data_IF_213443985345
#
_entry.id   IF_213443985345
#
_cell.length_a   1.000
_cell.length_b   1.000
_cell.length_c   1.000
_cell.angle_alpha   90.00
_cell.angle_beta   90.00
_cell.angle_gamma   90.00
#
_symmetry.space_group_name_H-M   'P 1'
#
loop_
_entity.id
_entity.type
_entity.pdbx_description
1 polymer ?
#
# COMPACT_ATOMS: atom_id res chain seq x y z
N UNK A 1 -1.20 4.44 -22.92
CA UNK A 1 -1.40 3.52 -21.84
C UNK A 1 -2.37 1.71 -22.43
N UNK A 2 -3.60 2.23 -22.88
CA UNK A 2 -4.79 0.92 -23.15
C UNK A 2 -3.97 -0.42 -23.67
N UNK A 3 -3.31 0.09 -24.74
CA UNK A 3 -2.35 -0.74 -25.95
C UNK A 3 -1.15 -1.47 -24.67
N UNK A 4 -0.58 -0.71 -23.99
CA UNK A 4 0.86 -1.23 -23.64
C UNK A 4 -0.22 -2.43 -22.36
N UNK A 5 -0.95 -1.87 -21.58
CA UNK A 5 -1.44 -2.52 -20.50
C UNK A 5 -1.86 -4.47 -21.60
N UNK A 6 -3.09 -3.72 -21.97
CA UNK A 6 -3.51 -4.84 -23.14
C UNK A 6 -2.48 -5.99 -23.76
N UNK A 7 -1.34 -5.31 -23.94
CA UNK A 7 -0.22 -6.40 -24.76
C UNK A 7 0.28 -6.93 -23.59
N UNK A 8 0.66 -6.72 -22.22
CA UNK A 8 1.16 -6.78 -20.85
C UNK A 8 0.43 -7.89 -20.53
N UNK A 9 -0.88 -7.98 -20.32
CA UNK A 9 -2.15 -9.42 -20.23
C UNK A 9 -2.04 -9.94 -20.75
N UNK A 10 -1.60 -10.01 -22.46
CA UNK A 10 -1.50 -10.84 -23.06
C UNK A 10 -0.49 -11.86 -22.92
N UNK A 11 1.10 -11.31 -22.77
CA UNK A 11 1.74 -11.85 -22.37
C UNK A 11 2.27 -12.61 -20.75
N UNK A 12 1.16 -11.73 -19.90
CA UNK A 12 0.85 -12.99 -18.76
C UNK A 12 -0.07 -13.88 -18.88
N UNK A 13 -1.28 -13.62 -20.11
CA UNK A 13 -1.92 -14.57 -19.88
C UNK A 13 -1.06 -16.25 -20.53
N UNK A 14 -0.04 -15.96 -21.36
CA UNK A 14 0.54 -17.06 -22.28
C UNK A 14 1.69 -17.03 -21.03
N UNK A 15 2.23 -16.15 -20.16
CA UNK A 15 3.26 -17.13 -18.97
C UNK A 15 2.05 -18.01 -17.94
N UNK A 16 1.12 -17.16 -17.70
CA UNK A 16 -0.14 -18.31 -17.13
C UNK A 16 -0.11 -19.62 -17.46
N UNK A 17 -0.29 -19.44 -18.59
CA UNK A 17 -0.68 -20.93 -19.71
C UNK A 17 0.58 -22.06 -19.70
N UNK A 18 1.61 -21.30 -19.47
CA UNK A 18 2.87 -22.37 -19.59
C UNK A 18 3.19 -22.86 -18.34
N UNK A 19 2.81 -22.00 -17.39
CA UNK A 19 3.03 -22.29 -15.84
C UNK A 19 2.36 -23.28 -15.31
N UNK A 20 1.15 -23.54 -16.32
CA UNK A 20 0.02 -24.51 -16.04
C UNK A 20 0.61 -25.61 -17.03
N UNK A 21 1.18 -25.46 -18.25
CA UNK A 21 1.25 -26.59 -18.78
C UNK A 21 2.64 -27.60 -18.28
N UNK A 22 3.88 -26.37 -17.67
CA UNK A 22 4.96 -26.87 -17.23
C UNK A 22 5.39 -27.42 -15.95
N UNK A 23 3.66 -27.27 -14.72
CA UNK A 23 3.58 -27.92 -14.19
C UNK A 23 2.92 -29.57 -14.23
N UNK A 24 2.13 -29.31 -15.06
CA UNK A 24 1.38 -30.65 -15.67
C UNK A 24 2.29 -31.70 -16.26
N UNK A 25 3.48 -30.78 -16.76
CA UNK A 25 4.36 -32.22 -17.50
C UNK A 25 5.37 -32.51 -17.22
N UNK A 26 5.81 -31.33 -16.17
CA UNK A 26 7.07 -31.38 -14.77
C UNK A 26 7.97 -31.41 -15.81
N UNK A 27 8.05 -30.23 -16.38
CA UNK A 27 8.70 -29.36 -17.14
C UNK A 27 9.11 -28.27 -16.94
N UNK A 28 10.39 -27.36 -16.66
CA UNK A 28 11.00 -26.04 -16.58
C UNK A 28 11.42 -25.26 -17.84
N UNK A 29 11.13 -24.40 -17.93
CA UNK A 29 11.40 -23.61 -19.37
C UNK A 29 11.47 -22.06 -19.15
N UNK A 30 12.34 -21.73 -19.83
CA UNK A 30 12.07 -20.14 -20.24
C UNK A 30 11.50 -20.62 -22.04
N UNK A 31 10.25 -19.67 -21.79
CA UNK A 31 9.59 -19.69 -23.82
C UNK A 31 10.27 -18.47 -24.40
N UNK A 32 10.77 -18.97 -25.84
CA UNK A 32 11.72 -18.15 -26.87
C UNK A 32 10.35 -17.89 -27.90
N UNK A 33 9.60 -16.84 -28.23
CA UNK A 33 9.39 -15.83 -29.30
C UNK A 33 10.09 -15.00 -30.31
N UNK A 34 9.69 -15.53 -31.30
CA UNK A 34 10.14 -14.94 -32.63
C UNK A 34 9.83 -13.44 -32.49
N UNK A 35 10.40 -11.56 -32.63
CA UNK A 35 9.95 -10.40 -32.96
C UNK A 35 8.66 -10.62 -33.76
N UNK A 36 9.33 -11.54 -35.33
CA UNK A 36 7.45 -11.30 -35.76
C UNK A 36 6.43 -11.94 -35.88
N UNK A 37 6.69 -13.14 -34.84
CA UNK A 37 5.46 -14.16 -34.58
C UNK A 37 4.80 -12.86 -33.62
N UNK A 38 5.66 -12.56 -32.30
CA UNK A 38 4.89 -11.96 -31.30
C UNK A 38 4.05 -10.45 -32.16
N UNK A 39 4.72 -9.58 -32.81
CA UNK A 39 4.61 -8.75 -33.31
C UNK A 39 2.88 -9.11 -34.35
N UNK A 40 3.30 -10.19 -35.07
CA UNK A 40 1.85 -10.90 -36.07
C UNK A 40 0.70 -10.76 -35.03
N UNK A 41 1.00 -11.57 -33.98
CA UNK A 41 -0.25 -11.41 -33.28
C UNK A 41 -0.63 -10.53 -32.37
N UNK A 42 0.10 -9.54 -31.82
CA UNK A 42 -0.01 -8.44 -30.99
C UNK A 42 -0.44 -7.31 -32.79
N UNK A 43 -0.79 -6.96 -33.66
CA UNK A 43 -1.62 -6.73 -34.59
C UNK A 43 -2.68 -6.92 -35.22
N UNK A 44 -2.59 -8.05 -35.00
CA UNK A 44 -4.08 -8.84 -35.08
C UNK A 44 -5.25 -8.43 -34.14
N UNK A 45 -4.31 -8.46 -32.75
CA UNK A 45 -4.86 -7.79 -31.62
C UNK A 45 -5.25 -6.42 -31.74
N UNK A 46 -4.38 -5.33 -32.14
CA UNK A 46 -4.60 -4.00 -32.17
C UNK A 46 -4.14 -3.54 -33.81
N UNK A 47 -5.34 -3.69 -34.55
CA UNK A 47 -4.82 -3.62 -35.95
C UNK A 47 -4.78 -2.21 -36.20
N UNK A 48 -5.34 -1.23 -35.07
CA UNK A 48 -5.53 0.29 -35.25
C UNK A 48 -3.87 1.10 -34.88
N UNK A 49 -2.93 0.26 -34.51
CA UNK A 49 -1.74 0.60 -34.28
C UNK A 49 -0.63 0.19 -35.15
N UNK A 50 0.52 0.90 -35.41
CA UNK A 50 1.69 1.08 -36.36
C UNK A 50 2.55 -0.25 -35.79
N UNK A 51 2.89 -1.24 -36.54
CA UNK A 51 4.18 -2.67 -36.17
C UNK A 51 5.12 -1.98 -35.63
N UNK A 52 5.98 0.13 -36.02
CA UNK A 52 6.59 0.47 -34.84
C UNK A 52 6.73 0.89 -33.54
N UNK A 53 5.24 1.29 -32.98
CA UNK A 53 4.42 1.09 -31.81
C UNK A 53 4.37 0.23 -31.29
N UNK A 54 3.79 -1.15 -31.89
CA UNK A 54 4.01 -2.08 -30.77
C UNK A 54 5.17 -2.94 -30.80
N UNK A 55 6.37 -2.52 -31.64
CA UNK A 55 7.73 -3.22 -31.36
C UNK A 55 8.27 -2.54 -30.17
N UNK A 56 8.05 -0.92 -30.32
CA UNK A 56 8.43 0.03 -29.13
C UNK A 56 7.85 -0.30 -27.91
N UNK A 57 6.75 -0.72 -27.76
CA UNK A 57 6.33 -1.38 -26.49
C UNK A 57 6.53 -2.81 -25.98
N UNK A 58 6.84 -3.56 -26.56
CA UNK A 58 7.13 -4.96 -26.27
C UNK A 58 8.89 -4.26 -25.97
N UNK A 59 9.80 -3.48 -26.34
CA UNK A 59 10.59 -3.13 -26.31
C UNK A 59 11.10 -1.99 -24.75
N UNK A 60 9.82 -1.12 -24.30
CA UNK A 60 9.47 -0.90 -23.09
C UNK A 60 9.34 -2.20 -21.95
N UNK A 61 8.25 -2.99 -22.80
CA UNK A 61 8.08 -4.27 -21.61
C UNK A 61 9.72 -4.68 -21.48
N UNK A 62 10.14 -5.18 -21.88
CA UNK A 62 11.66 -5.86 -21.63
C UNK A 62 12.58 -4.73 -20.70
N UNK A 63 12.42 -3.46 -21.39
CA UNK A 63 13.13 -2.90 -20.61
C UNK A 63 12.86 -2.75 -19.07
N UNK A 64 11.60 -2.62 -19.15
CA UNK A 64 10.69 -2.56 -17.27
C UNK A 64 10.83 -3.90 -16.77
N UNK A 65 10.87 -5.09 -17.63
CA UNK A 65 10.40 -6.47 -17.14
C UNK A 65 12.18 -7.11 -16.92
N UNK A 66 13.07 -6.51 -16.74
CA UNK A 66 14.45 -6.79 -16.95
C UNK A 66 15.23 -8.79 -17.06
N UNK A 67 14.17 -9.60 -15.62
CA UNK A 67 14.55 -10.80 -14.73
C UNK A 67 13.53 -11.17 -15.79
N UNK A 68 12.27 -11.00 -15.89
CA UNK A 68 11.48 -11.90 -16.61
C UNK A 68 10.87 -11.80 -18.10
N UNK A 69 11.26 -10.75 -18.89
CA UNK A 69 10.90 -10.83 -20.17
C UNK A 69 12.03 -10.13 -21.18
N UNK A 70 12.70 -10.45 -21.57
CA UNK A 70 13.79 -9.95 -22.38
C UNK A 70 13.78 -10.12 -23.89
N UNK A 71 14.61 -9.05 -24.39
CA UNK A 71 15.08 -9.18 -25.76
C UNK A 71 16.43 -9.97 -25.99
N UNK A 72 16.69 -10.47 -27.14
CA UNK A 72 17.96 -10.99 -27.48
C UNK A 72 18.23 -10.91 -29.17
N UNK A 73 18.83 -9.56 -29.05
CA UNK A 73 18.87 -9.08 -30.61
C UNK A 73 19.80 -9.71 -31.11
N UNK A 74 20.53 -10.37 -30.85
CA UNK A 74 21.32 -11.30 -32.16
C UNK A 74 20.41 -12.12 -32.66
N UNK A 75 19.60 -12.45 -31.98
CA UNK A 75 18.46 -13.63 -32.41
C UNK A 75 17.18 -13.83 -33.09
N UNK A 76 16.56 -12.29 -32.53
CA UNK A 76 15.69 -11.84 -32.34
C UNK A 76 14.59 -11.84 -32.40
N UNK A 77 14.59 -12.16 -31.27
CA UNK A 77 14.09 -13.40 -30.05
C UNK A 77 13.54 -12.33 -28.88
N UNK A 78 12.59 -13.04 -28.52
CA UNK A 78 11.77 -12.27 -26.96
C UNK A 78 11.89 -13.19 -26.00
N UNK A 79 12.46 -13.37 -24.84
CA UNK A 79 12.37 -14.21 -24.01
C UNK A 79 11.62 -14.33 -23.11
N UNK A 80 10.86 -15.27 -22.88
CA UNK A 80 9.35 -15.25 -20.86
C UNK A 80 10.33 -15.77 -20.39
N UNK A 81 10.25 -15.43 -18.94
CA UNK A 81 10.26 -16.54 -18.03
C UNK A 81 9.23 -16.45 -17.36
N UNK A 82 8.60 -17.83 -17.74
CA UNK A 82 6.79 -17.64 -16.94
C UNK A 82 6.78 -17.61 -15.40
N UNK A 83 7.69 -18.46 -14.60
CA UNK A 83 7.47 -18.61 -13.58
C UNK A 83 7.45 -17.22 -12.81
N UNK A 84 8.46 -16.22 -12.79
CA UNK A 84 8.54 -14.61 -12.58
C UNK A 84 7.82 -13.75 -13.16
N UNK A 85 7.14 -13.96 -14.59
CA UNK A 85 6.39 -12.71 -14.94
C UNK A 85 4.80 -12.53 -13.99
N UNK A 86 4.78 -11.46 -13.80
CA UNK A 86 3.66 -11.59 -12.60
C UNK A 86 3.34 -10.29 -13.22
N UNK A 87 1.84 -10.15 -12.95
CA UNK A 87 1.15 -8.89 -13.12
C UNK A 87 1.48 -7.94 -11.99
N UNK A 88 1.64 -7.91 -11.24
CA UNK A 88 2.15 -6.78 -9.69
C UNK A 88 3.67 -6.11 -10.49
N UNK A 89 4.46 -7.21 -10.06
CA UNK A 89 5.92 -6.57 -10.94
C UNK A 89 6.15 -6.24 -12.01
N UNK A 90 5.06 -6.57 -13.18
CA UNK A 90 5.49 -5.95 -14.49
C UNK A 90 4.30 -4.67 -14.10
N UNK A 91 3.53 -4.51 -13.32
CA UNK A 91 2.85 -2.98 -13.46
C UNK A 91 3.60 -2.26 -13.32
N UNK A 92 4.58 -2.06 -11.50
CA UNK A 92 5.33 -1.33 -11.04
C UNK A 92 6.20 -1.24 -11.68
N UNK A 93 7.30 -1.75 -13.03
CA UNK A 93 8.02 -1.77 -13.29
C UNK A 93 7.79 -1.10 -14.26
N UNK A 94 6.86 -1.16 -15.39
CA UNK A 94 5.89 -0.15 -16.31
C UNK A 94 5.88 0.90 -15.95
N UNK A 95 5.09 1.66 -14.80
CA UNK A 95 4.49 2.62 -13.81
C UNK A 95 6.46 2.98 -13.72
N UNK A 96 7.38 2.66 -13.23
CA UNK A 96 8.81 3.01 -12.91
C UNK A 96 9.28 3.87 -14.16
N UNK A 97 9.23 2.93 -14.95
CA UNK A 97 9.55 3.00 -16.37
C UNK A 97 9.55 4.83 -16.96
N UNK A 98 8.07 4.82 -17.12
CA UNK A 98 7.26 5.98 -17.53
C UNK A 98 7.59 7.12 -16.99
N UNK A 99 7.19 6.68 -14.91
CA UNK A 99 7.76 7.99 -14.18
C UNK A 99 9.36 8.59 -14.66
N UNK A 100 9.89 7.48 -14.91
CA UNK A 100 11.76 7.98 -15.48
C UNK A 100 11.53 8.13 -16.75
N UNK A 101 11.05 7.85 -17.89
CA UNK A 101 11.05 8.59 -19.14
C UNK A 101 10.24 9.83 -19.66
N UNK A 102 9.21 9.86 -19.03
CA UNK A 102 8.28 10.86 -19.23
C UNK A 102 7.53 11.41 -17.89
N UNK A 103 8.10 11.83 -16.68
CA UNK A 103 8.03 12.38 -15.67
C UNK A 103 7.25 13.43 -15.54
N UNK A 104 6.61 14.44 -16.17
CA UNK A 104 5.62 15.08 -16.47
C UNK A 104 4.48 14.61 -16.66
N UNK A 105 3.93 13.66 -17.87
CA UNK A 105 2.85 13.28 -18.52
C UNK A 105 3.01 11.51 -17.25
N UNK A 106 3.57 11.35 -16.71
CA UNK A 106 3.46 10.33 -15.44
C UNK A 106 2.76 11.25 -14.09
N UNK A 107 3.60 12.11 -13.82
CA UNK A 107 2.64 13.18 -12.70
C UNK A 107 1.34 13.92 -12.98
N UNK A 108 1.15 14.28 -14.51
CA UNK A 108 -0.14 14.41 -15.02
C UNK A 108 -1.07 13.39 -15.05
N UNK A 109 -0.88 12.32 -15.40
CA UNK A 109 -2.00 11.69 -15.82
C UNK A 109 -2.34 10.15 -14.90
N UNK A 110 -0.92 10.03 -14.15
CA UNK A 110 -1.00 8.78 -13.35
C UNK A 110 -0.98 9.15 -11.66
N UNK A 111 0.42 9.60 -11.71
CA UNK A 111 0.48 10.25 -9.94
C UNK A 111 -0.89 10.54 -9.36
N UNK A 112 -1.29 11.59 -9.94
CA UNK A 112 -2.47 12.49 -9.65
C UNK A 112 -4.31 11.10 -9.40
N UNK A 113 -4.24 10.25 -10.11
CA UNK A 113 -5.26 9.16 -10.19
C UNK A 113 -4.97 8.37 -9.27
N UNK A 114 -3.68 7.72 -9.35
CA UNK A 114 -3.28 7.12 -7.92
C UNK A 114 -3.74 7.41 -6.60
N UNK A 115 -3.40 8.87 -6.64
CA UNK A 115 -3.57 9.16 -4.92
C UNK A 115 -4.69 9.55 -5.05
N UNK A 116 -5.75 10.29 -5.83
CA UNK A 116 -7.32 10.04 -5.69
C UNK A 116 -7.67 8.86 -5.71
N UNK A 117 -7.10 7.43 -5.99
CA UNK A 117 -7.38 6.60 -5.40
C UNK A 117 -7.68 5.94 -4.60
N UNK A 118 -6.63 5.94 -3.83
CA UNK A 118 -6.29 5.52 -2.26
C UNK A 118 -6.93 6.65 -1.42
N UNK A 119 -6.67 7.98 -1.57
CA UNK A 119 -7.99 8.36 -0.24
C UNK A 119 -9.86 8.03 -0.82
N UNK A 120 -10.21 7.63 -1.95
CA UNK A 120 -11.47 7.12 -2.41
C UNK A 120 -11.91 6.15 -1.63
N UNK A 121 -10.74 4.99 -1.86
CA UNK A 121 -10.86 3.47 -1.35
C UNK A 121 -11.34 3.75 0.15
N UNK A 122 -10.44 4.58 0.90
CA UNK A 122 -10.44 4.93 1.99
C UNK A 122 -11.95 5.64 2.68
N UNK A 123 -12.29 6.34 1.70
CA UNK A 123 -13.91 7.63 1.94
C UNK A 123 -14.61 6.63 2.42
N UNK A 124 -14.31 5.50 0.87
CA UNK A 124 -15.19 4.25 0.94
C UNK A 124 -15.81 3.47 2.05
N UNK A 125 -14.62 3.56 2.64
CA UNK A 125 -14.80 2.34 3.94
C UNK A 125 -15.51 3.67 5.15
N UNK A 126 -15.21 4.48 5.54
CA UNK A 126 -15.98 5.41 6.35
C UNK A 126 -17.58 5.56 6.15
N UNK A 127 -17.61 6.20 4.92
CA UNK A 127 -18.90 6.47 4.38
C UNK A 127 -19.95 5.66 3.94
N UNK A 128 -19.50 4.23 5.15
CA UNK A 128 -20.14 2.71 5.25
C UNK A 128 -20.65 2.92 6.66
N UNK A 129 -20.51 4.36 7.43
CA UNK A 129 -21.40 4.63 8.91
C UNK A 129 -21.97 5.60 9.00
N UNK A 130 -22.96 6.06 9.29
CA UNK A 130 -23.98 7.88 9.41
C UNK A 130 -23.02 8.50 10.38
N UNK A 131 -22.01 8.10 11.44
CA UNK A 131 -21.55 9.12 11.81
C UNK A 131 -20.66 9.63 11.71
N UNK A 132 -20.02 9.68 10.58
CA UNK A 132 -18.40 10.34 9.81
C UNK A 132 -19.77 11.14 8.56
N UNK A 133 -18.54 12.10 8.50
CA UNK A 133 -18.47 12.97 7.56
C UNK A 133 -17.20 13.16 6.70
N UNK A 134 -17.42 13.26 5.89
CA UNK A 134 -16.03 13.46 5.09
C UNK A 134 -15.61 13.68 4.21
N UNK A 135 -14.57 14.69 4.18
CA UNK A 135 -14.01 15.62 2.97
C UNK A 135 -12.52 15.17 2.72
N UNK A 136 -12.30 15.71 1.36
CA UNK A 136 -10.75 15.87 0.65
C UNK A 136 -10.71 17.12 0.00
N UNK A 137 -9.57 16.90 -0.23
CA UNK A 137 -8.76 18.08 -0.58
C UNK A 137 -8.96 19.55 -0.13
N UNK A 138 -9.01 18.81 1.43
CA UNK A 138 -9.59 20.52 1.87
C UNK A 138 -8.69 21.38 1.59
N UNK A 139 -9.02 22.68 1.66
CA UNK A 139 -8.46 24.07 1.62
C UNK A 139 -8.00 24.39 2.78
N UNK A 140 -6.76 25.28 3.44
CA UNK A 140 -6.68 25.98 4.47
C UNK A 140 -6.25 27.14 4.17
N UNK A 141 -5.64 27.48 2.65
CA UNK A 141 -5.61 29.16 2.24
C UNK A 141 -6.44 30.43 3.01
N UNK A 142 -7.58 30.00 2.99
CA UNK A 142 -9.18 31.22 3.69
C UNK A 142 -8.36 31.27 4.85
N UNK A 143 -7.77 30.85 5.75
CA UNK A 143 -7.00 31.07 7.05
C UNK A 143 -5.48 30.99 6.91
N UNK A 144 -4.54 30.22 6.46
CA UNK A 144 -3.48 30.73 6.25
C UNK A 144 -2.86 30.24 5.05
N UNK A 145 -2.49 30.53 3.94
CA UNK A 145 -2.09 30.26 2.69
C UNK A 145 -0.41 29.76 2.63
N UNK A 146 -0.06 29.39 3.65
CA UNK A 146 1.41 28.71 3.95
C UNK A 146 0.94 27.62 4.26
N UNK A 147 -0.24 26.95 4.79
CA UNK A 147 -0.57 25.77 4.88
C UNK A 147 -1.04 24.80 4.19
N UNK A 148 -0.66 23.54 4.42
CA UNK A 148 -0.75 22.54 3.29
C UNK A 148 -1.91 22.55 3.31
N UNK A 149 -2.70 22.06 2.01
CA UNK A 149 -3.55 21.07 1.83
C UNK A 149 -4.26 19.84 2.34
N UNK A 150 -5.62 19.77 3.06
CA UNK A 150 -5.74 18.30 3.64
C UNK A 150 -6.08 17.76 2.58
N UNK A 151 -5.82 16.08 2.84
CA UNK A 151 -5.88 15.01 1.69
C UNK A 151 -6.89 14.26 2.13
N UNK A 152 -7.35 13.69 2.78
CA UNK A 152 -8.40 13.38 4.04
C UNK A 152 -8.65 13.88 5.20
N UNK A 153 -10.17 14.22 5.56
CA UNK A 153 -10.72 15.48 6.60
C UNK A 153 -11.93 14.23 6.90
N UNK A 154 -11.91 13.97 7.89
CA UNK A 154 -12.94 13.22 8.35
C UNK A 154 -13.68 13.88 10.16
N UNK A 155 -14.99 13.70 9.85
CA UNK A 155 -15.55 14.55 11.55
C UNK A 155 -16.80 13.36 11.94
N UNK A 156 -16.47 12.92 13.31
CA UNK A 156 -17.56 12.43 13.49
C UNK A 156 -17.95 12.72 14.81
N UNK A 157 -19.47 12.73 15.20
CA UNK A 157 -20.24 13.12 16.39
C UNK A 157 -20.82 12.22 17.61
N UNK A 158 -19.80 12.07 18.22
CA UNK A 158 -20.13 11.07 19.45
C UNK A 158 -20.96 11.42 20.66
N UNK A 159 -22.08 11.15 21.33
CA UNK A 159 -22.35 12.06 22.57
C UNK A 159 -21.71 12.01 23.73
N UNK A 160 -20.96 11.10 23.75
CA UNK A 160 -20.41 10.76 24.96
C UNK A 160 -18.76 11.28 24.93
N UNK A 161 -18.07 11.21 23.48
CA UNK A 161 -16.75 11.75 23.43
C UNK A 161 -16.83 13.31 22.80
N UNK A 162 -17.96 13.63 22.35
CA UNK A 162 -17.89 15.06 21.74
C UNK A 162 -17.38 14.78 20.14
N UNK A 163 -16.93 16.11 19.44
CA UNK A 163 -16.19 16.13 18.57
C UNK A 163 -15.19 15.16 18.13
N UNK A 164 -14.78 14.03 17.16
CA UNK A 164 -13.71 13.43 16.65
C UNK A 164 -13.38 13.83 15.40
N UNK A 165 -11.73 14.64 15.34
CA UNK A 165 -11.54 15.22 13.81
C UNK A 165 -10.21 13.78 13.44
N UNK A 166 -10.74 13.30 12.16
CA UNK A 166 -9.45 12.56 11.78
C UNK A 166 -8.65 13.25 10.73
N UNK A 167 -7.90 13.77 10.47
CA UNK A 167 -7.24 14.41 9.86
C UNK A 167 -5.68 13.12 9.00
N UNK A 168 -5.88 13.03 8.28
CA UNK A 168 -5.15 11.92 6.78
C UNK A 168 -4.40 12.99 5.55
N UNK A 169 -2.89 12.44 5.83
CA UNK A 169 -2.06 12.89 4.75
C UNK A 169 -1.80 11.43 3.71
N UNK A 170 -1.97 11.53 2.50
CA UNK A 170 -1.92 10.12 1.70
C UNK A 170 -0.96 10.24 0.88
N UNK A 171 -0.16 9.47 0.93
CA UNK A 171 0.78 9.09 0.24
C UNK A 171 0.76 7.96 -1.05
N UNK A 172 0.47 7.83 -2.06
CA UNK A 172 0.61 6.85 -2.78
C UNK A 172 1.67 6.71 -4.44
N UNK A 173 2.72 6.25 -3.06
CA UNK A 173 4.01 6.01 -3.97
C UNK A 173 4.04 4.67 -4.72
N UNK A 174 4.58 4.53 -5.69
CA UNK A 174 4.75 3.37 -6.68
C UNK A 174 5.44 1.96 -5.54
N UNK A 175 5.35 1.06 -5.77
CA UNK A 175 5.80 -0.11 -4.50
C UNK A 175 7.39 -0.14 -4.46
N UNK A 176 8.42 0.17 -3.37
CA UNK A 176 9.34 -0.31 -3.38
C UNK A 176 9.87 -1.29 -3.95
N UNK A 177 10.88 -1.39 -4.42
CA UNK A 177 11.38 -2.97 -5.69
C UNK A 177 13.12 -2.95 -4.48
N UNK A 178 13.50 -2.11 -4.40
CA UNK A 178 15.15 -1.80 -4.23
C UNK A 178 15.40 -0.86 -2.94
N UNK A 179 16.49 -1.46 -1.70
CA UNK A 179 16.51 -0.82 -0.48
C UNK A 179 16.56 0.70 -0.22
N UNK A 180 17.10 1.33 -2.22
CA UNK A 180 17.36 2.98 -2.18
C UNK A 180 15.62 3.39 -2.46
N UNK A 181 14.94 2.52 -2.65
CA UNK A 181 12.92 3.48 -2.97
C UNK A 181 12.66 3.83 -1.09
N UNK A 182 13.16 3.06 -0.07
CA UNK A 182 12.78 2.62 1.47
C UNK A 182 13.63 3.87 1.76
N UNK A 183 15.09 4.15 1.08
CA UNK A 183 15.72 5.45 1.75
C UNK A 183 15.25 6.59 1.46
N UNK A 184 14.26 6.49 -0.12
CA UNK A 184 14.09 7.74 -0.34
C UNK A 184 12.97 8.29 0.73
N UNK A 185 11.74 7.59 0.90
CA UNK A 185 10.79 7.77 2.06
C UNK A 185 11.40 8.76 3.32
N UNK A 186 12.71 7.85 3.46
CA UNK A 186 13.34 8.82 4.81
C UNK A 186 14.62 9.50 4.66
N UNK A 187 14.66 10.17 3.74
CA UNK A 187 15.56 11.23 3.35
C UNK A 187 15.01 12.50 3.87
N UNK A 188 15.87 13.59 3.82
CA UNK A 188 15.75 14.83 4.24
C UNK A 188 14.46 15.55 3.00
N UNK A 189 14.52 15.09 1.81
CA UNK A 189 13.70 15.04 1.11
C UNK A 189 12.42 14.11 0.69
N UNK A 190 12.58 13.35 1.70
CA UNK A 190 11.67 11.74 1.65
C UNK A 190 10.15 12.68 1.65
N UNK A 191 9.08 11.72 1.31
CA UNK A 191 7.96 11.49 0.91
C UNK A 191 7.47 11.68 2.41
N UNK A 192 7.55 10.79 2.81
CA UNK A 192 7.33 10.41 4.41
C UNK A 192 7.52 11.39 5.53
N UNK A 193 8.64 11.84 5.16
CA UNK A 193 9.71 13.35 5.88
C UNK A 193 8.75 14.84 5.69
N UNK A 194 8.15 14.30 4.56
CA UNK A 194 7.67 15.55 4.20
C UNK A 194 5.72 15.42 4.60
N UNK A 195 5.36 14.43 4.89
CA UNK A 195 4.00 14.01 5.22
C UNK A 195 3.99 14.35 6.61
N UNK A 196 5.16 14.20 7.56
CA UNK A 196 4.96 14.16 9.12
C UNK A 196 5.14 15.87 8.91
N UNK A 197 6.20 16.85 8.37
CA UNK A 197 5.84 17.95 8.48
C UNK A 197 4.41 18.70 7.71
N UNK A 198 3.96 18.28 6.75
CA UNK A 198 2.78 18.64 6.47
C UNK A 198 1.80 18.54 7.78
N UNK A 199 1.49 17.23 8.11
CA UNK A 199 0.70 17.01 9.26
C UNK A 199 1.07 17.85 10.63
N UNK A 200 1.83 17.95 11.05
CA UNK A 200 2.72 19.01 12.08
C UNK A 200 2.03 19.83 11.87
N UNK A 201 2.51 20.50 10.87
CA UNK A 201 2.09 22.24 10.65
C UNK A 201 0.34 22.26 10.53
N UNK A 202 -0.48 20.90 9.83
CA UNK A 202 -2.08 21.06 10.12
C UNK A 202 -2.46 20.99 11.63
N UNK A 203 -1.61 19.70 12.50
CA UNK A 203 -1.95 19.94 14.05
C UNK A 203 -1.86 20.97 14.35
N UNK A 204 -0.63 21.60 14.32
CA UNK A 204 -0.51 22.62 14.98
C UNK A 204 -1.60 24.25 14.91
N UNK A 205 -1.88 24.22 13.66
CA UNK A 205 -3.17 24.89 13.21
C UNK A 205 -4.33 25.08 13.77
N UNK A 206 -4.78 23.76 14.29
CA UNK A 206 -5.79 23.18 14.25
C UNK A 206 -6.23 23.15 16.13
N UNK A 207 -5.27 23.45 16.17
CA UNK A 207 -4.97 24.24 18.29
C UNK A 207 -5.13 25.89 18.40
N UNK A 208 -5.13 26.53 17.28
CA UNK A 208 -5.01 28.18 17.58
C UNK A 208 -7.01 28.26 16.91
N UNK A 209 -7.26 29.45 17.28
CA UNK A 209 -8.51 29.55 17.12
C UNK A 209 -9.11 30.26 15.72
N UNK A 210 -8.19 29.89 14.97
CA UNK A 210 -8.45 30.01 13.56
C UNK A 210 -8.98 28.17 12.84
N UNK A 211 -7.99 27.87 13.75
CA UNK A 211 -8.04 26.03 13.51
C UNK A 211 -9.43 25.71 14.01
N UNK A 212 -10.26 26.07 15.12
CA UNK A 212 -11.22 25.99 15.89
C UNK A 212 -12.40 26.23 14.93
N UNK A 213 -12.24 27.73 14.60
CA UNK A 213 -13.55 28.01 13.43
C UNK A 213 -13.58 27.36 12.38
N UNK A 214 -12.28 26.69 11.53
CA UNK A 214 -12.32 25.95 10.78
C UNK A 214 -13.28 24.38 11.18
N UNK A 215 -12.69 24.18 12.72
CA UNK A 215 -13.48 22.76 12.64
C UNK A 215 -14.78 23.23 13.12
N UNK A 216 -15.51 24.15 13.68
CA UNK A 216 -16.99 24.53 13.93
C UNK A 216 -17.47 24.72 12.35
N UNK A 217 -17.33 25.27 11.43
CA UNK A 217 -17.66 25.34 9.92
C UNK A 217 -18.05 23.80 9.70
N UNK A 218 -17.17 23.17 9.62
CA UNK A 218 -17.32 21.61 9.39
C UNK A 218 -18.11 20.90 10.02
N UNK A 219 -18.17 21.24 11.16
CA UNK A 219 -19.13 20.59 12.15
C UNK A 219 -20.56 20.85 12.03
N UNK A 220 -21.06 22.40 11.62
CA UNK A 220 -22.40 22.50 11.51
C UNK A 220 -22.76 22.69 10.20
N UNK A 221 -21.90 22.29 9.05
CA UNK A 221 -22.22 21.48 7.87
C UNK A 221 -22.24 19.94 7.90
N UNK A 222 -21.37 19.00 9.03
CA UNK A 222 -21.67 17.66 8.86
C UNK A 222 -22.72 17.48 9.29
N UNK A 223 -23.30 18.07 10.53
CA UNK A 223 -24.36 17.76 11.76
C UNK A 223 -25.23 18.89 11.86
N UNK A 224 -26.01 18.96 10.71
CA UNK A 224 -27.62 20.31 10.84
C UNK A 224 -28.21 19.99 12.00
N UNK A 225 -28.60 18.62 12.11
CA UNK A 225 -29.64 18.41 13.27
C UNK A 225 -28.75 18.60 14.59
N UNK A 226 -27.53 19.47 14.80
CA UNK A 226 -27.42 19.65 16.23
C UNK A 226 -27.05 21.17 16.61
N UNK A 227 -27.99 21.30 17.40
CA UNK A 227 -27.47 23.28 17.52
C UNK A 227 -25.83 22.98 18.58
N UNK A 228 -24.83 22.79 17.20
CA UNK A 228 -23.53 23.42 17.49
C UNK A 228 -23.10 25.00 17.93
N UNK A 229 -23.35 25.70 17.23
CA UNK A 229 -23.61 26.92 17.96
C UNK A 229 -23.86 27.23 19.61
N UNK A 230 -25.08 26.45 20.12
CA UNK A 230 -24.88 26.30 21.59
C UNK A 230 -23.99 25.87 22.32
N UNK A 231 -23.58 24.57 21.59
CA UNK A 231 -22.65 23.73 22.03
C UNK A 231 -21.34 24.17 22.33
N UNK A 232 -21.05 24.72 21.02
CA UNK A 232 -19.54 25.71 21.22
C UNK A 232 -19.50 26.54 22.40
N UNK A 233 -20.12 27.60 23.09
CA UNK A 233 -19.98 28.28 24.05
C UNK A 233 -20.18 27.80 25.44
N UNK A 234 -20.50 26.71 25.61
CA UNK A 234 -20.44 25.54 26.65
C UNK A 234 -19.15 25.06 26.89
N UNK A 235 -18.38 24.57 25.87
CA UNK A 235 -17.34 23.89 25.84
C UNK A 235 -17.76 22.32 25.13
N UNK A 236 -17.57 22.23 23.94
CA UNK A 236 -17.36 20.58 23.50
C UNK A 236 -15.79 20.25 23.19
N UNK A 237 -15.79 18.82 24.12
CA UNK A 237 -14.64 18.60 23.78
C UNK A 237 -14.21 17.88 22.10
N UNK A 238 -12.97 18.50 21.44
CA UNK A 238 -12.65 17.78 20.37
C UNK A 238 -11.29 17.49 20.60
N UNK A 239 -11.59 16.36 20.10
CA UNK A 239 -10.44 14.98 20.17
C UNK A 239 -9.55 15.59 18.40
N UNK A 240 -8.50 15.28 18.05
CA UNK A 240 -7.96 15.54 16.88
C UNK A 240 -6.54 14.55 16.62
N UNK A 241 -7.34 13.49 15.65
CA UNK A 241 -6.08 12.31 15.39
C UNK A 241 -5.52 12.39 13.90
N UNK A 242 -4.20 12.66 14.10
CA UNK A 242 -3.87 13.47 12.32
C UNK A 242 -2.60 11.63 12.43
N UNK A 243 -2.62 11.02 11.31
CA UNK A 243 -2.20 9.74 10.40
C UNK A 243 -1.65 10.09 9.16
N UNK A 244 -0.64 9.42 8.68
CA UNK A 244 -0.11 8.97 7.39
C UNK A 244 -0.46 8.36 6.65
N UNK A 245 -1.40 8.58 5.23
CA UNK A 245 -2.05 7.16 5.24
C UNK A 245 -1.00 6.76 4.03
N UNK A 246 -0.22 5.78 4.34
CA UNK A 246 0.47 4.96 2.46
C UNK A 246 -0.32 4.08 1.70
N UNK A 247 0.41 3.76 0.67
CA UNK A 247 0.01 2.96 -0.12
C UNK A 247 0.96 1.49 0.29
N UNK A 248 1.79 1.11 0.85
CA UNK A 248 2.99 0.86 1.02
C UNK A 248 2.65 0.38 2.58
N UNK A 249 3.09 -1.29 3.57
CA UNK A 249 3.48 -0.97 4.89
C UNK A 249 5.06 -0.82 5.06
N UNK A 250 5.37 1.03 5.28
CA UNK A 250 6.69 1.21 5.44
C UNK A 250 6.50 1.90 6.98
N UNK A 251 5.65 2.26 7.85
CA UNK A 251 5.79 2.39 9.03
C UNK A 251 6.51 1.70 9.83
N UNK A 252 7.09 0.59 9.61
CA UNK A 252 8.24 0.07 10.58
C UNK A 252 9.77 0.61 10.51
N UNK A 253 9.61 1.64 9.17
CA UNK A 253 11.09 2.46 8.81
C UNK A 253 10.80 3.55 9.34
N UNK A 254 9.92 3.82 10.43
CA UNK A 254 9.87 5.57 11.53
C UNK A 254 9.20 4.98 12.89
N UNK A 255 10.17 4.04 13.77
CA UNK A 255 9.92 3.58 14.61
C UNK A 255 9.84 4.59 15.69
N UNK A 256 10.21 5.66 15.67
CA UNK A 256 10.11 6.80 16.39
C UNK A 256 9.40 7.85 16.60
N UNK A 257 8.28 7.76 15.13
CA UNK A 257 7.76 8.16 14.94
C UNK A 257 6.27 8.37 16.05
N UNK A 258 5.65 9.55 16.19
CA UNK A 258 4.57 9.99 17.01
C UNK A 258 3.06 9.57 16.12
N UNK A 259 3.59 9.93 15.18
CA UNK A 259 2.63 10.47 14.01
C UNK A 259 2.14 8.67 13.38
N UNK A 260 0.90 8.43 13.44
CA UNK A 260 0.77 6.88 12.92
C UNK A 260 0.84 6.85 11.34
N UNK A 261 2.12 6.55 10.88
CA UNK A 261 2.30 5.77 9.51
C UNK A 261 1.04 4.04 8.96
N UNK A 262 0.34 4.23 8.76
CA UNK A 262 -0.43 3.18 7.99
C UNK A 262 -0.59 2.98 6.62
N UNK A 263 -0.62 1.59 6.27
CA UNK A 263 -0.92 1.33 4.76
C UNK A 263 -2.58 0.99 5.14
N UNK A 264 -3.28 1.47 3.62
CA UNK A 264 -4.61 2.03 3.27
C UNK A 264 -5.34 0.34 3.81
N UNK A 265 -4.45 -0.22 3.21
CA UNK A 265 -5.45 -1.56 3.92
C UNK A 265 -5.48 -2.27 4.92
N UNK A 266 -4.46 -1.94 5.83
CA UNK A 266 -4.74 -1.98 7.23
C UNK A 266 -5.46 -0.84 8.02
N UNK A 267 -5.37 0.04 7.87
CA UNK A 267 -6.26 1.30 7.76
C UNK A 267 -8.04 0.64 7.62
N UNK A 268 -8.07 0.29 6.24
CA UNK A 268 -9.61 -0.39 5.70
C UNK A 268 -9.98 -1.18 6.94
N UNK A 269 -8.99 -2.43 6.96
CA UNK A 269 -9.43 -3.42 7.96
C UNK A 269 -9.70 -2.82 9.25
N UNK A 270 -9.21 -1.86 10.06
CA UNK A 270 -9.47 -1.56 11.31
C UNK A 270 -10.84 -1.01 11.10
N UNK A 271 -10.91 0.27 9.95
CA UNK A 271 -12.67 1.03 10.06
C UNK A 271 -13.58 -0.24 9.94
N UNK A 272 -13.72 -1.41 9.13
CA UNK A 272 -14.24 -2.55 9.01
C UNK A 272 -14.84 -3.18 10.36
N UNK A 273 -13.48 -3.62 10.96
CA UNK A 273 -13.75 -4.30 12.04
C UNK A 273 -14.50 -3.62 13.32
N UNK A 274 -14.29 -2.08 13.27
CA UNK A 274 -14.77 -0.99 13.86
C UNK A 274 -16.39 -1.13 14.21
N UNK A 275 -17.04 -1.34 13.20
CA UNK A 275 -18.35 -1.00 13.10
C UNK A 275 -18.71 0.42 12.88
N UNK A 276 -17.70 1.06 12.77
CA UNK A 276 -17.99 2.42 13.14
C UNK A 276 -17.99 2.93 14.59
N UNK A 277 -17.37 2.38 15.19
CA UNK A 277 -17.16 2.69 16.48
C UNK A 277 -15.76 3.90 16.67
N UNK A 278 -15.91 4.81 17.04
CA UNK A 278 -14.79 5.75 16.76
C UNK A 278 -13.37 5.22 17.53
N UNK A 279 -14.19 5.02 19.02
CA UNK A 279 -12.78 4.58 20.03
C UNK A 279 -12.16 3.22 19.52
N UNK A 280 -12.98 2.28 18.87
CA UNK A 280 -11.85 1.51 18.21
C UNK A 280 -10.95 1.59 17.19
N UNK A 281 -11.31 2.57 16.35
CA UNK A 281 -10.18 2.99 15.30
C UNK A 281 -9.10 3.96 16.32
N UNK A 282 -9.59 4.44 17.15
CA UNK A 282 -8.83 5.43 17.85
C UNK A 282 -7.76 4.81 18.62
N UNK A 283 -7.98 3.55 19.24
CA UNK A 283 -7.27 2.72 20.15
C UNK A 283 -6.27 2.04 18.86
N UNK A 284 -6.71 1.62 18.20
CA UNK A 284 -5.64 1.02 16.90
C UNK A 284 -4.73 1.91 16.75
N UNK A 285 -5.57 2.78 16.09
CA UNK A 285 -4.33 3.93 15.65
C UNK A 285 -3.00 4.41 15.88
N UNK A 286 -4.00 4.62 17.31
CA UNK A 286 -2.48 5.21 18.32
C UNK A 286 -1.46 4.01 18.75
N UNK A 287 -1.88 3.02 19.04
CA UNK A 287 -1.34 1.77 19.14
C UNK A 287 -1.00 1.39 18.42
N UNK A 288 -0.30 1.64 17.20
CA UNK A 288 -0.10 1.34 15.64
C UNK A 288 1.34 1.32 15.70
N UNK A 289 1.83 2.46 16.28
CA UNK A 289 3.73 2.64 16.10
C UNK A 289 3.98 1.36 17.26
N UNK A 290 3.09 1.14 18.06
CA UNK A 290 3.73 0.25 19.46
C UNK A 290 3.34 -1.13 19.14
N UNK A 291 2.30 -1.51 18.01
CA UNK A 291 2.22 -2.57 17.56
C UNK A 291 2.99 -2.97 16.33
N UNK A 292 3.87 -2.38 15.91
CA UNK A 292 4.78 -2.31 14.75
C UNK A 292 6.03 -2.92 15.41
N UNK A 293 6.42 -2.33 16.65
CA UNK A 293 7.53 -1.98 17.40
C UNK A 293 7.74 -3.96 18.20
N UNK A 294 6.44 -4.27 18.70
CA UNK A 294 6.19 -5.49 19.33
C UNK A 294 6.28 -6.52 17.78
N UNK A 295 6.32 -6.86 16.68
CA UNK A 295 5.76 -7.19 15.59
C UNK A 295 7.23 -7.78 15.00
N UNK A 296 8.35 -6.41 14.91
CA UNK A 296 9.29 -6.53 14.32
C UNK A 296 10.74 -6.74 15.15
N UNK A 297 11.60 -7.11 14.65
CA UNK A 297 13.02 -6.91 15.44
C UNK A 297 14.00 -6.51 14.54
N UNK A 298 14.94 -5.71 15.17
CA UNK A 298 15.85 -4.93 14.41
C UNK A 298 17.08 -5.32 15.08
N UNK A 299 18.32 -4.88 13.74
CA UNK A 299 19.59 -5.17 14.20
C UNK A 299 19.93 -4.29 13.15
N UNK A 300 21.80 -4.29 13.74
CA UNK A 300 22.63 -3.36 13.16
C UNK A 300 24.12 -5.00 12.29
N UNK A 301 23.56 -4.88 11.05
CA UNK A 301 24.75 -5.47 10.43
C UNK A 301 25.44 -4.83 10.08
N UNK A 302 27.00 -5.74 9.92
CA UNK A 302 28.45 -4.69 8.41
C UNK A 302 28.31 -5.99 7.76
N UNK A 303 28.81 -5.25 6.83
CA UNK A 303 29.32 -5.79 5.62
C UNK A 303 30.70 -5.44 5.22
N UNK A 304 32.00 -6.15 4.57
CA UNK A 304 32.38 -5.19 4.47
C UNK A 304 33.07 -5.23 2.68
N UNK A 305 32.89 -4.36 2.05
CA UNK A 305 33.29 -4.47 0.68
C UNK A 305 34.81 -3.62 0.22
N UNK A 306 35.72 -4.61 -0.06
CA UNK A 306 37.45 -4.11 -0.33
C UNK A 306 37.68 -3.53 1.05
N UNK A 307 37.92 -2.28 0.91
CA UNK A 307 38.66 -1.56 2.07
C UNK A 307 37.30 -0.72 2.99
N UNK A 308 36.25 -0.65 2.35
CA UNK A 308 34.89 0.08 3.20
C UNK A 308 34.22 -1.14 4.14
N UNK A 309 33.51 -0.64 4.91
CA UNK A 309 32.65 -0.73 6.28
C UNK A 309 31.20 -0.56 5.52
N UNK A 310 30.52 -0.70 5.19
CA UNK A 310 29.16 -0.77 5.47
C UNK A 310 28.27 -1.39 6.60
N UNK A 311 27.49 -0.31 7.69
CA UNK A 311 26.76 -0.85 8.25
C UNK A 311 25.07 -0.09 8.07
N UNK A 312 24.56 -1.31 8.23
CA UNK A 312 23.21 -1.12 7.59
C UNK A 312 21.54 -1.79 8.71
N UNK A 313 20.67 -1.32 9.12
CA UNK A 313 19.63 -2.36 9.53
C UNK A 313 18.83 -2.30 8.39
N UNK A 314 18.90 -3.70 10.07
CA UNK A 314 17.40 -4.90 9.20
C UNK A 314 16.47 -4.93 10.07
N UNK A 315 15.42 -5.06 9.44
CA UNK A 315 14.05 -4.75 9.98
C UNK A 315 13.34 -6.37 9.62
N UNK A 316 13.29 -7.25 10.49
CA UNK A 316 12.97 -8.28 10.91
C UNK A 316 11.41 -8.73 10.95
N UNK A 317 10.80 -9.45 10.40
CA UNK A 317 9.37 -9.72 11.03
C UNK A 317 9.64 -10.65 12.31
N UNK A 318 8.83 -10.49 13.48
CA UNK A 318 9.18 -11.55 14.57
C UNK A 318 8.10 -11.86 14.97
N UNK A 319 6.83 -11.27 14.79
CA UNK A 319 5.41 -11.69 15.11
C UNK A 319 4.26 -11.25 13.83
N UNK A 320 3.52 -12.13 13.86
CA UNK A 320 2.34 -11.69 12.90
C UNK A 320 1.03 -11.51 13.72
N UNK A 321 0.26 -10.63 14.00
CA UNK A 321 -0.89 -10.55 14.43
C UNK A 321 -2.04 -10.61 13.58
N UNK A 322 -2.53 -11.55 14.54
CA UNK A 322 -4.11 -12.30 14.09
C UNK A 322 -5.25 -11.06 14.37
N UNK A 323 -5.82 -10.60 13.59
CA UNK A 323 -6.68 -9.53 13.57
C UNK A 323 -8.16 -9.88 14.18
N UNK A 324 -8.59 -11.49 13.86
CA UNK A 324 -9.38 -12.04 14.16
C UNK A 324 -9.65 -11.94 16.04
N UNK A 325 -8.46 -12.44 16.27
CA UNK A 325 -8.37 -12.81 17.91
C UNK A 325 -7.48 -12.06 18.67
N UNK A 326 -7.19 -10.95 18.15
CA UNK A 326 -6.03 -10.08 18.91
C UNK A 326 -5.02 -10.78 19.17
N UNK A 327 -4.34 -11.58 18.38
CA UNK A 327 -3.37 -12.18 19.27
C UNK A 327 -1.85 -11.82 18.23
N UNK A 328 -0.66 -12.28 18.95
CA UNK A 328 0.53 -12.30 18.16
C UNK A 328 0.87 -13.65 17.68
N UNK A 329 1.66 -13.83 16.70
CA UNK A 329 1.73 -15.25 16.87
C UNK A 329 3.48 -15.19 16.17
N UNK A 330 4.47 -15.93 16.82
CA UNK A 330 5.87 -15.60 15.97
C UNK A 330 6.02 -16.50 15.47
N UNK A 331 6.93 -15.42 14.28
CA UNK A 331 7.28 -16.41 13.12
C UNK A 331 8.63 -17.85 13.21
N UNK A 332 8.75 -18.45 14.32
CA UNK A 332 9.05 -19.73 14.57
C UNK A 332 8.34 -20.34 14.73
N UNK A 333 6.74 -20.05 14.99
CA UNK A 333 5.49 -21.15 15.00
C UNK A 333 5.21 -20.88 13.95
N UNK A 334 5.56 -20.20 12.77
CA UNK A 334 5.26 -20.31 11.29
C UNK A 334 5.87 -21.71 11.11
N UNK A 335 7.34 -21.22 10.99
CA UNK A 335 8.00 -22.44 10.32
C UNK A 335 8.01 -23.64 10.96
N UNK A 336 7.85 -23.89 12.39
CA UNK A 336 7.00 -24.91 13.00
C UNK A 336 5.84 -25.66 11.97
N UNK A 337 4.92 -24.56 11.44
CA UNK A 337 3.94 -24.95 10.64
C UNK A 337 4.27 -25.54 9.46
N UNK A 338 4.95 -24.85 8.96
CA UNK A 338 5.72 -25.21 7.47
C UNK A 338 6.48 -26.32 7.60
N UNK A 339 7.21 -26.87 8.32
CA UNK A 339 7.53 -28.16 8.80
C UNK A 339 6.89 -29.28 8.77
N UNK A 340 5.47 -28.94 9.35
CA UNK A 340 4.57 -29.50 9.89
C UNK A 340 3.93 -30.15 8.61
N UNK A 341 3.32 -29.10 7.76
CA UNK A 341 2.53 -29.04 6.39
C UNK A 341 3.35 -29.80 5.41
N UNK A 342 4.77 -29.56 5.08
CA UNK A 342 5.73 -30.41 4.73
C UNK A 342 5.78 -32.06 4.82
N UNK A 343 5.85 -32.18 5.68
CA UNK A 343 5.36 -33.70 6.56
C UNK A 343 4.37 -34.01 5.98
N UNK A 344 3.06 -33.56 6.34
CA UNK A 344 2.32 -33.88 5.58
C UNK A 344 1.82 -34.27 4.35
N UNK A 345 3.04 -33.63 3.17
CA UNK A 345 2.62 -33.50 1.71
C UNK A 345 2.43 -32.33 1.60
N UNK A 346 2.21 -31.07 2.26
CA UNK A 346 1.08 -30.09 1.75
C UNK A 346 2.17 -29.03 1.71
N UNK A 347 2.76 -28.28 0.75
CA UNK A 347 3.34 -26.91 0.31
C UNK A 347 3.06 -25.56 1.01
N UNK A 348 2.93 -25.13 2.38
CA UNK A 348 2.53 -23.82 2.83
C UNK A 348 2.31 -22.82 2.10
N UNK A 349 3.06 -22.62 1.46
CA UNK A 349 3.30 -21.80 0.96
C UNK A 349 2.78 -21.49 -1.28
N UNK A 350 2.20 -22.81 -1.15
CA UNK A 350 1.12 -22.93 -2.30
C UNK A 350 0.07 -22.49 -1.41
N UNK A 351 -0.47 -22.97 -0.28
CA UNK A 351 -1.85 -22.94 0.21
C UNK A 351 -2.30 -21.52 0.75
N UNK A 352 -1.13 -20.85 1.29
CA UNK A 352 -0.78 -19.41 1.86
C UNK A 352 -1.09 -18.13 0.89
N UNK A 353 -0.63 -19.03 -0.21
CA UNK A 353 -0.84 -17.50 -1.67
C UNK A 353 -2.01 -17.95 -2.12
N UNK A 354 -2.47 -19.18 -2.06
CA UNK A 354 -4.42 -19.27 -2.56
C UNK A 354 -5.55 -19.01 -2.07
N UNK A 355 -5.03 -18.92 -0.56
CA UNK A 355 -6.07 -18.38 0.13
C UNK A 355 -6.81 -16.62 -0.27
N UNK A 356 -5.55 -15.80 -0.18
CA UNK A 356 -6.40 -14.36 -0.84
C UNK A 356 -6.69 -13.92 0.58
N UNK A 357 -7.61 -13.18 0.63
CA UNK A 357 -7.70 -12.65 2.08
C UNK A 357 -9.07 -13.51 3.01
N UNK A 358 -8.63 -15.28 2.71
CA UNK A 358 -9.31 -15.79 3.88
C UNK A 358 -8.69 -15.99 5.10
N UNK A 359 -9.60 -16.17 5.86
CA UNK A 359 -8.97 -16.26 7.32
C UNK A 359 -8.44 -17.96 7.21
N UNK A 360 -7.00 -18.11 7.85
CA UNK A 360 -6.54 -19.37 8.09
C UNK A 360 -7.00 -20.17 9.53
N UNK A 361 -7.96 -20.97 10.13
CA UNK A 361 -7.91 -21.32 11.23
C UNK A 361 -7.14 -22.44 11.25
N UNK A 362 -6.14 -22.38 12.28
CA UNK A 362 -5.49 -23.93 12.47
C UNK A 362 -5.71 -24.01 13.94
N UNK A 363 -6.04 -25.65 14.15
CA UNK A 363 -6.31 -26.39 15.29
C UNK A 363 -4.79 -27.20 15.06
N UNK A 364 -3.88 -26.84 16.07
CA UNK A 364 -2.42 -27.54 16.49
C UNK A 364 -2.67 -27.33 18.29
N UNK A 365 -2.09 -28.69 18.78
CA UNK A 365 -2.56 -28.34 20.49
C UNK A 365 -1.48 -27.31 21.10
N UNK A 366 -0.12 -27.06 20.13
CA UNK A 366 0.42 -26.15 20.56
C UNK A 366 0.60 -24.83 20.23
N UNK A 367 -1.16 -24.38 19.38
CA UNK A 367 -1.34 -23.33 19.47
C UNK A 367 -2.38 -22.70 20.00
N UNK A 368 -2.61 -21.38 20.38
CA UNK A 368 -3.77 -20.86 20.66
C UNK A 368 -4.70 -21.55 20.15
N UNK A 369 -5.97 -21.96 20.71
CA UNK A 369 -6.90 -22.20 19.76
C UNK A 369 -7.80 -21.34 19.03
N UNK A 370 -7.65 -21.40 17.69
CA UNK A 370 -8.79 -20.13 17.19
C UNK A 370 -7.89 -19.13 16.60
N UNK A 371 -6.78 -19.91 16.09
CA UNK A 371 -5.54 -18.44 15.43
C UNK A 371 -6.02 -18.40 14.12
N UNK A 372 -6.60 -16.54 13.37
CA UNK A 372 -6.54 -16.02 12.19
C UNK A 372 -5.71 -16.13 11.42
N UNK A 373 -4.66 -16.51 10.67
CA UNK A 373 -3.65 -15.93 10.27
C UNK A 373 -4.25 -15.20 8.94
N UNK A 374 -3.70 -13.57 8.83
CA UNK A 374 -4.50 -12.83 7.49
C UNK A 374 -2.87 -12.53 6.57
N UNK A 375 -2.88 -13.47 5.55
CA UNK A 375 -1.81 -13.03 4.53
C UNK A 375 -2.46 -12.02 3.77
N UNK A 376 -1.70 -10.92 3.94
CA UNK A 376 -1.52 -9.65 3.65
C UNK A 376 -0.19 -9.52 2.43
N UNK A 377 -1.22 -9.68 1.35
CA UNK A 377 -0.49 -9.41 0.08
C UNK A 377 -0.34 -8.11 -0.65
#
# INVERSE_FOLDING_TARGET
YSTFIGIYKSLLILALYERYFSKANNVSGVITYKEDELLGQAMQQYPEESPERVKKIFQDIAVSSRSTFNYIASENKYLLNPTCFSLVDGISNMLRYFAKNNPDGFSNNISEIMGKGLVKKIRSKFEQYANYKLYSDVKLDEFDPKLPDIDLFAISYEPSLGFHVFVGEVKNNLPAVWAKDYLKANGAKGFITKAISQIENISGFLKTDNGLKFIHKFAVEAFPSLDIDHLFPHGICIVVDTIIISSQSIGMFFPENTIPIIDGDTLGHIIDESDGDTNYILFHLRGHSKFIDECTKRATEEISVGDYKIEYDIISLDKFYGLANNKFVSVGAIEKLEKESLDLGYTMAGSLRHLGNEEYFMNSEDWPQNISLFVIH
#
